data_IF_649364604529
#
_entry.id   IF_649364604529
#
_cell.length_a   1.000
_cell.length_b   1.000
_cell.length_c   1.000
_cell.angle_alpha   90.00
_cell.angle_beta   90.00
_cell.angle_gamma   90.00
#
_symmetry.space_group_name_H-M   'P 1'
#
loop_
_entity.id
_entity.type
_entity.pdbx_description
1 polymer ?
#
# COMPACT_ATOMS: atom_id res chain seq x y z
N UNK A 1 -7.16 -3.87 -35.63
CA UNK A 1 -6.65 -3.33 -34.87
C UNK A 1 -5.79 -3.53 -33.47
N UNK A 2 -4.70 -3.55 -33.34
CA UNK A 2 -4.35 -3.84 -31.70
C UNK A 2 -5.32 -3.16 -30.37
N UNK A 3 -5.49 -3.80 -29.98
CA UNK A 3 -6.44 -3.13 -27.81
C UNK A 3 -5.44 -2.65 -27.45
N UNK A 4 -6.07 -1.33 -27.10
CA UNK A 4 -4.96 -0.94 -26.09
C UNK A 4 -5.35 -1.58 -24.95
N UNK A 5 -4.37 -1.35 -24.18
CA UNK A 5 -4.25 -1.82 -22.77
C UNK A 5 -5.07 -1.43 -21.79
N UNK A 6 -6.01 -0.77 -22.40
CA UNK A 6 -7.24 -0.57 -21.30
C UNK A 6 -8.23 -1.33 -21.86
N UNK A 7 -8.43 -1.85 -23.01
CA UNK A 7 -9.11 -2.85 -23.93
C UNK A 7 -8.97 -4.18 -23.55
N UNK A 8 -7.65 -4.65 -23.31
CA UNK A 8 -7.03 -5.78 -23.12
C UNK A 8 -7.58 -6.38 -21.19
N UNK A 9 -7.22 -5.09 -20.55
CA UNK A 9 -7.61 -4.86 -19.33
C UNK A 9 -9.30 -5.65 -19.02
N UNK A 10 -10.46 -4.83 -19.95
CA UNK A 10 -11.32 -5.13 -19.59
C UNK A 10 -11.92 -6.29 -20.52
N UNK A 11 -11.05 -7.01 -21.56
CA UNK A 11 -11.56 -8.20 -22.12
C UNK A 11 -10.88 -9.51 -20.38
N UNK A 12 -9.88 -9.16 -20.17
CA UNK A 12 -9.32 -10.19 -18.85
C UNK A 12 -10.55 -9.94 -17.73
N UNK A 13 -10.58 -8.99 -17.57
CA UNK A 13 -12.11 -8.68 -16.56
C UNK A 13 -12.81 -9.60 -16.56
N UNK A 14 -13.54 -9.33 -17.67
CA UNK A 14 -14.93 -9.98 -18.57
C UNK A 14 -14.64 -11.68 -18.41
N UNK A 15 -13.73 -12.09 -18.44
CA UNK A 15 -13.07 -13.39 -18.70
C UNK A 15 -13.23 -14.43 -17.21
N UNK A 16 -12.51 -13.43 -16.09
CA UNK A 16 -12.35 -13.47 -14.84
C UNK A 16 -13.57 -13.98 -13.90
N UNK A 17 -13.13 -14.32 -13.10
CA UNK A 17 -14.46 -14.75 -12.08
C UNK A 17 -14.53 -14.20 -10.32
N UNK A 18 -12.60 -14.53 -9.98
CA UNK A 18 -11.84 -14.20 -8.71
C UNK A 18 -10.79 -13.46 -8.59
N UNK A 19 -10.94 -12.58 -8.52
CA UNK A 19 -10.19 -11.19 -8.54
C UNK A 19 -9.25 -10.79 -7.21
N UNK A 20 -8.14 -10.83 -7.54
CA UNK A 20 -6.88 -10.47 -6.30
C UNK A 20 -6.88 -8.56 -6.80
N UNK A 21 -6.91 -7.82 -5.44
CA UNK A 21 -6.02 -6.73 -6.00
C UNK A 21 -5.03 -6.30 -4.42
N UNK A 22 -4.10 -6.40 -5.11
CA UNK A 22 -2.75 -6.61 -3.99
C UNK A 22 -2.19 -5.15 -4.11
N UNK A 23 -1.68 -4.14 -2.93
CA UNK A 23 -0.54 -3.32 -2.83
C UNK A 23 0.28 -3.07 -2.34
N UNK A 24 1.67 -2.47 -2.55
CA UNK A 24 2.65 -2.79 -1.59
C UNK A 24 2.35 -2.51 0.15
N UNK A 25 3.35 -3.18 0.71
CA UNK A 25 3.38 -3.38 1.71
C UNK A 25 3.06 -1.58 2.57
N UNK A 26 4.18 -0.87 2.51
CA UNK A 26 4.36 0.33 2.88
C UNK A 26 3.77 1.26 1.90
N UNK A 27 1.73 0.78 2.16
CA UNK A 27 0.98 1.50 1.53
C UNK A 27 0.84 3.17 1.64
N UNK A 28 0.24 3.63 0.69
CA UNK A 28 0.19 5.40 1.10
C UNK A 28 -1.45 5.27 1.01
N UNK A 29 -1.98 6.58 1.35
CA UNK A 29 -3.59 6.33 1.17
C UNK A 29 -4.38 6.68 0.16
N UNK A 30 -3.44 6.95 -1.11
CA UNK A 30 -3.81 7.03 -2.19
C UNK A 30 -3.33 4.94 -2.94
N UNK A 31 -2.92 4.14 -2.51
CA UNK A 31 -3.29 3.05 -2.75
C UNK A 31 -3.98 2.12 -2.17
N UNK A 32 -4.64 2.85 -1.10
CA UNK A 32 -5.89 1.93 -0.60
C UNK A 32 -6.67 2.36 -0.95
N UNK A 33 -7.31 3.56 -1.20
CA UNK A 33 -8.27 4.54 -1.94
C UNK A 33 -8.50 4.09 -3.60
N UNK A 34 -7.43 3.76 -3.81
CA UNK A 34 -7.73 3.08 -5.48
C UNK A 34 -8.06 1.77 -5.52
N UNK A 35 -7.10 0.86 -4.73
CA UNK A 35 -7.51 -0.37 -4.46
C UNK A 35 -9.08 -0.72 -4.42
N UNK A 36 -9.32 0.04 -2.92
CA UNK A 36 -10.98 0.09 -3.15
C UNK A 36 -12.29 0.22 -3.59
N UNK A 37 -11.58 1.41 -4.11
CA UNK A 37 -12.67 2.10 -5.29
C UNK A 37 -12.60 1.17 -6.81
N UNK A 38 -11.46 0.49 -7.17
CA UNK A 38 -11.51 -0.67 -8.13
C UNK A 38 -12.15 -2.16 -7.35
N UNK A 39 -11.99 -2.39 -6.00
CA UNK A 39 -12.80 -3.82 -5.73
C UNK A 39 -14.28 -3.63 -6.00
N UNK A 40 -14.54 -2.37 -4.86
CA UNK A 40 -16.68 -2.11 -5.38
C UNK A 40 -16.94 -1.62 -6.83
N UNK A 41 -16.08 -1.34 -7.31
CA UNK A 41 -16.58 -1.66 -8.96
C UNK A 41 -16.39 -3.28 -9.33
N UNK A 42 -15.58 -3.67 -9.20
CA UNK A 42 -15.15 -5.25 -9.69
C UNK A 42 -16.43 -6.17 -8.98
N UNK A 43 -16.85 -5.82 -7.84
CA UNK A 43 -18.14 -6.23 -6.94
C UNK A 43 -19.59 -6.18 -7.75
N UNK A 44 -20.08 -4.75 -8.22
CA UNK A 44 -21.07 -4.38 -8.64
C UNK A 44 -20.90 -4.91 -10.24
N UNK A 45 -19.62 -5.29 -10.70
CA UNK A 45 -20.37 -6.30 -11.98
C UNK A 45 -19.88 -7.76 -11.82
N UNK A 46 -20.62 -8.03 -10.67
CA UNK A 46 -20.44 -9.39 -10.12
C UNK A 46 -19.05 -10.70 -10.53
N UNK A 47 -17.65 -9.46 -9.87
CA UNK A 47 -16.70 -10.15 -9.48
C UNK A 47 -16.79 -10.43 -8.23
N UNK A 48 -16.11 -11.84 -7.89
CA UNK A 48 -15.63 -11.96 -6.58
C UNK A 48 -14.09 -11.14 -6.62
N UNK A 49 -13.79 -10.66 -5.37
CA UNK A 49 -12.76 -9.55 -5.29
C UNK A 49 -12.24 -9.52 -3.83
N UNK A 50 -11.22 -9.53 -3.24
CA UNK A 50 -10.29 -9.41 -2.36
C UNK A 50 -9.25 -8.65 -2.40
N UNK A 51 -9.11 -7.65 -1.31
CA UNK A 51 -7.87 -6.48 -1.29
C UNK A 51 -6.93 -7.39 -0.51
N UNK A 52 -5.71 -6.96 -0.98
CA UNK A 52 -4.58 -7.46 0.10
C UNK A 52 -3.89 -6.76 0.09
N UNK A 53 -2.84 -6.55 1.34
CA UNK A 53 -1.61 -5.42 1.57
C UNK A 53 -1.56 -6.35 2.97
N UNK A 54 0.43 -6.42 3.17
CA UNK A 54 0.93 -7.34 3.89
C UNK A 54 1.03 -6.14 5.20
N UNK A 55 0.86 -6.59 6.95
CA UNK A 55 1.16 -5.99 7.62
C UNK A 55 0.11 -4.62 7.90
N UNK A 56 -1.04 -4.44 6.99
CA UNK A 56 -2.20 -3.76 6.86
C UNK A 56 -2.89 -3.21 8.36
N UNK A 57 -2.20 -1.52 8.78
CA UNK A 57 -3.22 -1.30 10.16
C UNK A 57 -2.78 -0.01 9.56
N UNK A 58 -4.74 0.40 9.55
CA UNK A 58 -5.43 2.16 9.32
C UNK A 58 -5.06 2.81 10.09
N UNK A 59 -4.58 3.57 10.17
CA UNK A 59 -5.46 5.00 11.01
C UNK A 59 -6.70 5.14 11.60
N UNK A 60 -6.77 5.34 12.52
CA UNK A 60 -8.58 5.90 12.47
C UNK A 60 -9.28 7.08 11.88
N UNK A 61 -8.11 7.90 11.12
CA UNK A 61 -8.32 9.14 10.09
C UNK A 61 -9.02 8.29 8.97
N UNK A 62 -8.73 6.94 8.12
CA UNK A 62 -9.27 6.45 7.29
C UNK A 62 -10.64 5.43 7.52
N UNK A 63 -11.43 5.63 8.62
CA UNK A 63 -12.23 4.86 8.82
C UNK A 63 -13.32 5.26 8.08
N UNK A 64 -13.62 6.20 7.53
CA UNK A 64 -15.10 6.49 6.14
C UNK A 64 -14.20 5.80 5.04
N UNK A 65 -13.32 4.86 4.61
CA UNK A 65 -13.08 3.95 4.00
C UNK A 65 -13.55 2.33 4.56
N UNK A 66 -13.70 2.29 3.78
CA UNK A 66 -14.16 0.12 3.52
C UNK A 66 -12.98 -0.32 3.86
N UNK A 67 -12.02 0.07 4.45
CA UNK A 67 -10.85 -0.66 5.48
C UNK A 67 -10.82 -1.98 5.52
N UNK A 68 -11.70 -2.68 6.35
CA UNK A 68 -12.46 -3.59 7.15
C UNK A 68 -12.19 -5.26 6.00
N UNK A 69 -12.23 -4.34 4.81
CA UNK A 69 -11.91 -5.26 3.32
C UNK A 69 -10.61 -5.91 3.07
N UNK A 70 -9.93 -5.39 3.31
CA UNK A 70 -7.78 -5.77 3.38
C UNK A 70 -7.72 -6.37 4.06
N UNK A 71 -7.37 -7.81 3.62
CA UNK A 71 -6.79 -8.80 4.05
C UNK A 71 -5.26 -8.43 4.11
N UNK A 72 -4.42 -9.25 5.66
CA UNK A 72 -3.14 -9.31 5.57
C UNK A 72 -2.41 -10.60 4.83
N UNK A 73 -2.93 -11.12 4.31
CA UNK A 73 -2.03 -12.69 3.88
C UNK A 73 -3.33 -13.48 3.21
N UNK A 74 -2.98 -13.70 2.37
CA UNK A 74 -3.42 -15.05 1.39
C UNK A 74 -3.56 -16.30 2.31
N UNK A 75 -4.89 -17.16 1.82
CA UNK A 75 -5.20 -17.93 2.78
C UNK A 75 -5.82 -19.12 2.00
N UNK A 76 -5.56 -20.32 1.78
CA UNK A 76 -5.99 -21.32 0.98
C UNK A 76 -6.53 -20.96 -0.58
N UNK A 77 -5.06 -20.56 -1.23
CA UNK A 77 -5.32 -19.93 -2.65
C UNK A 77 -5.59 -21.41 -3.50
N UNK A 78 -5.21 -21.83 -3.13
CA UNK A 78 -5.43 -23.23 -4.12
C UNK A 78 -5.82 -24.70 -3.14
N UNK A 79 -6.59 -25.47 -3.86
CA UNK A 79 -7.11 -26.78 -3.13
C UNK A 79 -6.52 -28.08 -3.38
N UNK A 80 -6.29 -29.18 -2.48
CA UNK A 80 -5.75 -30.49 -2.86
C UNK A 80 -7.17 -31.17 -2.57
N UNK A 81 -6.92 -31.71 -4.40
CA UNK A 81 -8.61 -32.53 -4.41
C UNK A 81 -7.74 -33.72 -4.55
N UNK A 82 -9.02 -34.87 -4.00
CA UNK A 82 -8.96 -36.26 -4.27
C UNK A 82 -10.42 -36.99 -4.72
N UNK A 83 -9.57 -37.46 -6.13
CA UNK A 83 -10.86 -37.24 -7.35
C UNK A 83 -10.65 -39.15 -7.40
N UNK A 84 -11.99 -39.69 -7.17
CA UNK A 84 -12.56 -41.30 -7.24
C UNK A 84 -13.05 -41.48 -8.44
N UNK A 85 -12.34 -42.20 -9.21
CA UNK A 85 -13.60 -42.75 -10.57
C UNK A 85 -13.98 -43.68 -9.82
N UNK A 86 -15.50 -43.40 -10.55
CA UNK A 86 -16.64 -44.06 -9.86
C UNK A 86 -17.54 -44.86 -10.99
N UNK A 87 -16.56 -44.62 -12.39
CA UNK A 87 -17.15 -45.25 -13.39
C UNK A 87 -17.96 -46.85 -13.75
N UNK A 88 -16.84 -47.36 -12.36
CA UNK A 88 -17.28 -49.18 -12.62
C UNK A 88 -18.01 -49.33 -10.81
N UNK A 89 -17.99 -48.58 -10.11
CA UNK A 89 -18.58 -48.55 -8.86
C UNK A 89 -19.62 -47.35 -8.90
N UNK A 90 -20.59 -48.24 -7.66
CA UNK A 90 -21.93 -47.17 -7.15
C UNK A 90 -20.91 -46.52 -5.58
N UNK A 91 -21.02 -45.17 -5.01
CA UNK A 91 -20.62 -45.25 -3.94
C UNK A 91 -22.24 -45.51 -3.43
N UNK A 92 -21.45 -45.72 -2.10
CA UNK A 92 -23.09 -45.57 -1.10
C UNK A 92 -22.48 -45.09 -0.39
N UNK A 93 -22.33 -44.78 1.38
CA UNK A 93 -21.88 -44.37 2.46
C UNK A 93 -20.81 -43.73 2.33
N UNK A 94 -20.30 -42.32 2.75
CA UNK A 94 -19.04 -42.22 3.14
C UNK A 94 -18.65 -41.59 4.11
N UNK A 95 -17.44 -41.17 5.14
CA UNK A 95 -17.36 -40.27 6.43
C UNK A 95 -16.15 -40.28 6.08
N UNK A 96 -15.67 -39.27 7.24
CA UNK A 96 -14.09 -39.04 7.34
C UNK A 96 -14.05 -39.16 9.08
N UNK A 97 -13.02 -39.38 9.19
CA UNK A 97 -11.97 -38.93 10.50
C UNK A 97 -10.80 -38.25 10.73
N UNK A 98 -10.68 -37.20 11.51
CA UNK A 98 -9.42 -36.69 11.60
C UNK A 98 -8.97 -36.44 12.60
N UNK A 99 -7.45 -36.78 12.99
CA UNK A 99 -6.58 -36.89 13.74
C UNK A 99 -5.46 -36.01 13.88
N UNK A 100 -4.84 -35.11 14.33
CA UNK A 100 -3.69 -34.29 14.68
C UNK A 100 -3.39 -34.27 13.52
N UNK A 101 -2.90 -35.43 12.87
CA UNK A 101 -1.97 -35.89 12.06
C UNK A 101 -2.31 -36.68 10.18
N UNK A 102 -3.75 -37.16 10.55
CA UNK A 102 -4.32 -37.81 9.62
C UNK A 102 -5.67 -37.45 8.93
N UNK A 103 -6.17 -37.74 8.36
CA UNK A 103 -7.69 -37.25 7.71
C UNK A 103 -7.57 -38.64 6.90
N UNK A 104 -8.53 -39.87 7.70
CA UNK A 104 -8.68 -40.87 6.39
C UNK A 104 -10.70 -40.39 6.37
N UNK A 105 -10.55 -40.91 5.07
CA UNK A 105 -11.58 -41.22 4.34
C UNK A 105 -12.38 -42.56 4.33
N UNK A 106 -13.71 -42.40 4.55
CA UNK A 106 -13.80 -44.17 3.89
C UNK A 106 -15.22 -43.97 3.40
N UNK A 107 -14.97 -44.99 2.58
CA UNK A 107 -16.00 -45.20 0.96
C UNK A 107 -16.23 -46.17 1.00
N UNK A 108 -17.88 -46.48 1.66
CA UNK A 108 -18.16 -48.13 1.20
C UNK A 108 -19.14 -47.79 0.21
N UNK A 109 -18.89 -48.93 -1.13
CA UNK A 109 -19.09 -49.15 -2.34
C UNK A 109 -20.54 -49.77 -2.06
N UNK A 110 -21.72 -49.19 -2.67
CA UNK A 110 -22.70 -49.68 -3.00
C UNK A 110 -22.94 -51.22 -3.73
N UNK A 111 -22.24 -51.31 -5.19
CA UNK A 111 -21.45 -52.14 -5.85
C UNK A 111 -20.21 -51.60 -6.61
N UNK A 112 -19.58 -53.15 -6.86
CA UNK A 112 -18.34 -53.07 -7.31
C UNK A 112 -17.69 -53.40 -6.46
N UNK A 113 -16.10 -52.54 -7.05
CA UNK A 113 -14.84 -52.85 -5.70
C UNK A 113 -14.67 -51.24 -6.17
N UNK A 114 -13.55 -50.79 -5.40
CA UNK A 114 -12.61 -49.68 -5.39
C UNK A 114 -11.27 -50.56 -5.20
N UNK A 115 -10.43 -49.38 -6.26
CA UNK A 115 -9.00 -49.55 -6.18
C UNK A 115 -8.27 -48.58 -6.03
N UNK A 116 -6.64 -49.00 -5.88
CA UNK A 116 -5.79 -47.80 -6.36
C UNK A 116 -5.78 -46.77 -7.07
N UNK A 117 -5.97 -47.22 -8.24
CA UNK A 117 -6.01 -46.88 -9.15
C UNK A 117 -7.16 -45.77 -9.74
N UNK A 118 -8.37 -46.20 -9.14
CA UNK A 118 -9.29 -45.29 -8.81
C UNK A 118 -9.16 -43.98 -7.90
N UNK A 119 -8.22 -44.07 -7.34
CA UNK A 119 -7.92 -42.45 -6.27
C UNK A 119 -6.91 -41.67 -7.51
N UNK A 120 -7.05 -40.29 -7.80
CA UNK A 120 -6.07 -39.36 -8.26
C UNK A 120 -6.11 -38.39 -7.36
N UNK A 121 -4.99 -37.52 -7.23
CA UNK A 121 -4.84 -36.58 -6.39
C UNK A 121 -4.26 -35.32 -7.34
N UNK A 122 -4.79 -34.04 -6.92
CA UNK A 122 -4.39 -33.03 -7.71
C UNK A 122 -4.57 -32.13 -6.81
N UNK A 123 -3.95 -31.08 -7.35
CA UNK A 123 -4.13 -29.43 -7.03
C UNK A 123 -5.05 -28.85 -7.75
N UNK A 124 -5.76 -28.05 -7.24
CA UNK A 124 -7.11 -26.73 -8.28
C UNK A 124 -6.23 -25.91 -8.44
N UNK A 125 -6.43 -25.45 -9.65
CA UNK A 125 -6.41 -24.19 -10.33
C UNK A 125 -6.17 -22.95 -8.84
N UNK A 126 -5.46 -21.72 -9.06
CA UNK A 126 -5.61 -20.88 -8.41
C UNK A 126 -6.97 -20.18 -7.94
N UNK A 127 -7.13 -19.83 -6.26
CA UNK A 127 -8.55 -19.38 -6.15
C UNK A 127 -8.59 -18.27 -6.92
N UNK A 128 -7.81 -17.00 -7.17
CA UNK A 128 -7.86 -15.76 -8.03
C UNK A 128 -7.07 -16.32 -9.77
N UNK A 129 -8.21 -15.57 -10.50
CA UNK A 129 -7.95 -15.87 -11.76
C UNK A 129 -7.31 -14.39 -12.44
N UNK A 130 -7.35 -13.45 -11.57
CA UNK A 130 -6.60 -12.23 -12.52
C UNK A 130 -6.20 -11.09 -10.74
N UNK A 131 -5.01 -11.02 -11.37
CA UNK A 131 -4.72 -9.79 -10.33
C UNK A 131 -4.17 -8.83 -10.52
N UNK A 132 -4.79 -7.40 -9.79
CA UNK A 132 -4.71 -5.69 -9.47
C UNK A 132 -3.60 -5.54 -8.72
N UNK A 133 -2.45 -5.25 -9.58
CA UNK A 133 -1.45 -4.75 -8.55
C UNK A 133 -1.31 -3.03 -9.02
N UNK A 134 -1.85 -2.70 -7.72
CA UNK A 134 -2.16 -0.74 -7.53
C UNK A 134 -0.43 -0.09 -6.77
N UNK A 135 -0.13 0.90 -7.09
CA UNK A 135 0.70 1.32 -7.04
C UNK A 135 2.10 0.87 -6.17
N UNK A 136 2.34 -0.35 -6.90
CA UNK A 136 3.63 -1.11 -6.29
C UNK A 136 4.85 -0.73 -7.52
N UNK A 137 5.93 -0.27 -7.22
CA UNK A 137 6.84 -0.08 -8.68
C UNK A 137 7.54 -1.44 -8.87
N UNK A 138 7.14 -2.80 -7.66
CA UNK A 138 7.64 -3.87 -8.55
C UNK A 138 7.13 -5.04 -7.40
N UNK A 139 6.72 -6.29 -7.47
CA UNK A 139 6.44 -7.61 -7.13
C UNK A 139 6.85 -7.83 -5.47
N UNK A 140 8.24 -7.16 -5.36
CA UNK A 140 9.14 -7.47 -4.35
C UNK A 140 8.38 -6.47 -3.14
N UNK A 141 7.80 -5.39 -3.64
CA UNK A 141 6.93 -4.66 -2.98
C UNK A 141 5.63 -4.63 -1.90
N UNK A 142 5.65 -5.82 -2.59
CA UNK A 142 4.50 -7.06 -1.52
C UNK A 142 4.67 -7.19 -0.54
N UNK A 143 5.89 -7.50 -0.22
CA UNK A 143 6.89 -8.26 0.76
C UNK A 143 6.34 -10.02 0.86
N UNK A 144 6.25 -10.02 1.91
CA UNK A 144 6.53 -11.66 2.30
C UNK A 144 5.59 -12.55 1.52
N UNK A 145 3.90 -11.58 1.07
CA UNK A 145 2.57 -11.89 0.58
C UNK A 145 3.26 -12.66 -0.82
N UNK A 146 4.25 -11.95 -1.64
CA UNK A 146 4.93 -12.25 -2.28
C UNK A 146 5.66 -13.60 -2.94
N UNK A 147 6.83 -13.42 -1.91
CA UNK A 147 7.58 -14.07 -1.51
C UNK A 147 7.60 -15.50 -1.35
N UNK A 148 6.28 -16.16 -0.54
CA UNK A 148 5.59 -17.23 0.25
C UNK A 148 4.72 -17.36 -0.98
N UNK A 149 4.43 -16.97 -2.24
CA UNK A 149 3.63 -17.51 -3.10
C UNK A 149 4.02 -17.16 -4.79
N UNK A 150 5.65 -17.02 -4.60
CA UNK A 150 5.68 -16.24 -5.89
C UNK A 150 5.51 -16.75 -7.10
N UNK A 151 5.05 -18.47 -7.19
CA UNK A 151 4.61 -18.84 -8.20
C UNK A 151 3.22 -18.83 -8.66
N UNK A 152 2.13 -18.10 -7.75
CA UNK A 152 1.05 -17.46 -7.91
C UNK A 152 1.06 -16.14 -8.51
N UNK A 153 2.03 -15.47 -7.99
CA UNK A 153 1.74 -14.19 -8.70
C UNK A 153 2.80 -14.38 -10.17
N UNK A 154 3.84 -15.09 -10.36
CA UNK A 154 4.37 -15.71 -11.51
C UNK A 154 3.29 -15.95 -12.67
N UNK A 155 2.45 -17.17 -12.07
CA UNK A 155 1.76 -17.63 -13.41
C UNK A 155 -0.01 -17.21 -13.24
N UNK A 156 -0.34 -16.50 -12.44
CA UNK A 156 -1.43 -15.70 -12.43
C UNK A 156 -1.52 -14.55 -13.25
N UNK A 157 -2.77 -13.96 -14.21
CA UNK A 157 -2.41 -12.75 -14.99
C UNK A 157 -2.24 -11.54 -14.38
N UNK A 158 -1.33 -10.67 -14.39
CA UNK A 158 -1.51 -9.26 -13.59
C UNK A 158 -1.87 -8.17 -14.37
N UNK A 159 -2.49 -7.53 -13.80
CA UNK A 159 -2.33 -5.86 -13.98
C UNK A 159 -2.00 -5.02 -13.51
N UNK A 160 -0.83 -4.19 -13.71
CA UNK A 160 -0.63 -3.46 -13.08
C UNK A 160 -0.48 -1.90 -13.48
N UNK A 161 -1.27 -0.96 -12.18
CA UNK A 161 -1.56 0.20 -12.20
C UNK A 161 -0.91 1.13 -11.45
N UNK A 162 -0.15 1.81 -11.88
CA UNK A 162 0.61 2.59 -10.80
C UNK A 162 0.96 4.57 -11.77
N UNK A 163 1.41 5.03 -11.29
CA UNK A 163 2.03 6.83 -11.65
C UNK A 163 3.60 6.63 -11.26
N UNK A 164 3.88 5.63 -10.71
CA UNK A 164 5.39 5.79 -10.49
C UNK A 164 6.12 5.77 -11.66
N UNK A 165 7.31 7.17 -11.50
CA UNK A 165 8.60 6.67 -12.05
C UNK A 165 9.30 5.53 -12.22
N UNK A 166 9.52 4.70 -10.86
CA UNK A 166 9.97 4.04 -10.63
C UNK A 166 9.53 2.23 -11.27
N UNK A 167 8.42 2.51 -11.51
CA UNK A 167 7.79 1.43 -12.09
C UNK A 167 8.33 0.63 -13.22
N UNK A 168 8.53 -0.91 -12.49
CA UNK A 168 9.14 -1.90 -13.81
C UNK A 168 8.38 -2.25 -14.87
N UNK A 169 7.04 -2.54 -14.88
CA UNK A 169 6.43 -2.47 -15.76
C UNK A 169 6.24 -3.81 -15.99
N UNK A 170 6.23 -4.64 -14.85
CA UNK A 170 5.59 -6.25 -14.23
C UNK A 170 4.72 -7.20 -14.59
N UNK A 171 3.26 -6.15 -14.80
CA UNK A 171 2.27 -6.47 -15.34
C UNK A 171 2.18 -7.27 -16.82
N UNK A 172 1.10 -8.08 -16.87
CA UNK A 172 1.60 -8.48 -18.88
C UNK A 172 0.55 -7.77 -19.06
N UNK A 173 -0.07 -6.94 -18.38
CA UNK A 173 -0.59 -5.04 -18.99
C UNK A 173 -0.25 -4.16 -18.09
N UNK A 174 0.11 -3.51 -18.52
CA UNK A 174 0.68 -1.90 -17.11
C UNK A 174 0.37 -0.88 -17.73
N UNK A 175 -0.65 -0.19 -16.53
CA UNK A 175 -2.06 0.91 -16.88
C UNK A 175 -0.92 1.76 -16.21
N UNK A 176 0.41 2.36 -16.40
CA UNK A 176 1.31 3.41 -15.82
C UNK A 176 1.10 4.33 -16.83
N UNK A 177 1.20 5.92 -15.55
CA UNK A 177 1.35 7.04 -16.18
C UNK A 177 1.69 8.00 -15.19
N UNK A 178 3.23 8.39 -15.53
CA UNK A 178 4.07 8.97 -14.37
C UNK A 178 3.39 10.81 -14.76
N UNK A 179 2.45 11.31 -15.73
CA UNK A 179 1.88 12.26 -16.00
C UNK A 179 0.40 12.41 -14.79
N UNK A 180 -0.09 11.80 -14.32
CA UNK A 180 -1.03 11.67 -13.17
C UNK A 180 -0.42 11.83 -11.74
N UNK A 181 -1.15 12.49 -11.21
CA UNK A 181 -1.03 13.05 -9.98
C UNK A 181 -1.42 11.70 -8.52
N UNK A 182 -1.98 11.05 -8.92
CA UNK A 182 -2.52 9.83 -8.15
C UNK A 182 -2.82 8.38 -9.13
N UNK A 183 -2.61 7.36 -8.53
CA UNK A 183 -2.98 6.38 -9.21
C UNK A 183 -4.53 6.47 -9.28
N UNK A 184 -5.44 7.00 -8.80
CA UNK A 184 -7.08 7.26 -8.15
C UNK A 184 -7.28 7.35 -9.48
N UNK A 185 -6.42 8.71 -10.09
CA UNK A 185 -6.85 9.17 -11.69
C UNK A 185 -7.07 8.50 -12.33
N UNK A 186 -6.19 6.92 -12.33
CA UNK A 186 -5.77 6.04 -13.16
C UNK A 186 -7.05 5.07 -13.36
N UNK A 187 -7.52 4.87 -12.02
CA UNK A 187 -8.36 3.73 -11.41
C UNK A 187 -9.66 4.59 -12.37
N UNK A 188 -9.85 5.76 -11.69
CA UNK A 188 -11.23 6.77 -12.56
C UNK A 188 -11.31 6.32 -13.86
N UNK A 189 -10.21 6.81 -14.54
CA UNK A 189 -10.32 6.55 -16.13
C UNK A 189 -10.30 5.25 -16.46
N UNK A 190 -10.18 3.95 -16.49
CA UNK A 190 -10.31 2.53 -16.22
C UNK A 190 -11.98 2.54 -15.78
N UNK A 191 -12.25 3.06 -14.36
CA UNK A 191 -14.00 2.43 -14.47
C UNK A 191 -14.46 3.27 -15.57
N UNK A 192 -14.14 4.42 -15.88
CA UNK A 192 -14.91 5.04 -16.93
C UNK A 192 -15.39 4.10 -18.75
N UNK A 193 -14.61 3.63 -18.78
CA UNK A 193 -14.35 2.46 -19.51
C UNK A 193 -15.32 1.60 -19.55
N UNK A 194 -15.11 1.08 -17.89
CA UNK A 194 -16.30 0.19 -17.72
C UNK A 194 -17.99 0.61 -18.13
N UNK A 195 -18.22 1.70 -17.35
CA UNK A 195 -19.53 2.45 -17.39
C UNK A 195 -19.03 3.58 -16.16
N UNK A 196 -19.01 4.94 -16.67
CA UNK A 196 -19.00 5.70 -15.50
C UNK A 196 -20.04 5.82 -14.50
N UNK A 197 -21.44 5.50 -14.92
CA UNK A 197 -22.72 5.38 -13.61
C UNK A 197 -22.50 4.25 -12.32
N UNK A 198 -21.33 3.34 -12.65
CA UNK A 198 -20.62 2.53 -11.52
C UNK A 198 -20.07 3.23 -10.43
N UNK A 199 -19.15 5.32 -10.90
CA UNK A 199 -18.94 5.69 -9.74
C UNK A 199 -20.39 6.31 -8.88
N UNK A 200 -20.85 5.72 -7.97
CA UNK A 200 -21.33 6.39 -6.81
C UNK A 200 -21.04 7.06 -6.11
N UNK A 201 -21.40 7.19 -4.45
CA UNK A 201 -20.85 8.73 -3.59
C UNK A 201 -19.91 7.66 -3.01
N UNK A 202 -20.07 6.45 -2.80
CA UNK A 202 -18.64 5.44 -2.13
C UNK A 202 -17.18 5.54 -2.83
N UNK A 203 -17.81 5.12 -4.37
CA UNK A 203 -16.58 4.98 -5.22
C UNK A 203 -15.51 6.27 -5.60
N UNK A 204 -16.57 7.29 -5.66
CA UNK A 204 -16.48 8.77 -5.73
C UNK A 204 -16.04 9.62 -4.90
N UNK A 205 -16.02 8.75 -3.62
CA UNK A 205 -15.53 9.26 -2.18
C UNK A 205 -14.12 8.73 -1.75
N UNK A 206 -13.90 7.53 -2.25
CA UNK A 206 -12.22 6.69 -2.21
C UNK A 206 -11.70 7.10 -3.28
N UNK A 207 -12.09 7.80 -4.28
CA UNK A 207 -11.56 8.34 -5.54
C UNK A 207 -10.87 9.59 -5.07
N UNK A 208 -11.75 10.20 -4.69
CA UNK A 208 -11.21 11.52 -4.55
C UNK A 208 -10.60 11.52 -3.27
N UNK A 209 -10.96 10.81 -2.45
CA UNK A 209 -9.62 10.54 -0.87
C UNK A 209 -8.18 10.47 -1.42
N UNK A 210 -7.91 9.53 -2.66
CA UNK A 210 -6.85 9.07 -3.27
C UNK A 210 -6.03 10.34 -3.75
N UNK A 211 -6.89 11.04 -4.68
CA UNK A 211 -6.62 12.10 -4.64
C UNK A 211 -5.99 13.12 -3.67
N UNK A 212 -6.93 13.58 -2.72
CA UNK A 212 -6.27 14.54 -1.80
C UNK A 212 -5.29 14.33 -0.78
N UNK A 213 -5.47 12.29 -0.85
CA UNK A 213 -4.14 11.92 -0.30
C UNK A 213 -2.40 12.37 -0.72
N UNK A 214 -2.59 11.85 -1.80
CA UNK A 214 -1.13 11.56 -3.30
C UNK A 214 -1.12 13.29 -3.36
N UNK A 215 -1.73 14.54 -3.44
CA UNK A 215 -1.58 15.75 -3.52
C UNK A 215 -1.37 16.67 -2.38
N UNK A 216 -1.40 15.87 -1.24
CA UNK A 216 -1.31 16.42 -0.09
C UNK A 216 -2.51 18.12 0.30
N UNK A 217 -3.77 17.18 -0.19
CA UNK A 217 -4.66 18.12 -0.32
C UNK A 217 -4.65 19.41 -1.55
N UNK A 218 -4.27 19.03 -2.75
CA UNK A 218 -4.15 19.91 -3.71
C UNK A 218 -3.02 20.87 -3.25
N UNK A 219 -1.46 21.08 -2.68
CA UNK A 219 -1.03 21.69 -2.12
C UNK A 219 0.78 21.07 -3.23
N UNK A 220 0.78 19.74 -3.94
CA UNK A 220 1.94 19.46 -4.27
C UNK A 220 2.00 20.14 -5.77
N UNK A 221 3.26 20.47 -6.08
CA UNK A 221 3.78 21.34 -7.20
C UNK A 221 2.60 20.05 -8.50
N UNK A 222 2.75 18.49 -8.62
CA UNK A 222 2.73 17.49 -9.58
C UNK A 222 1.02 17.80 -10.20
N UNK A 223 0.30 19.00 -9.81
CA UNK A 223 -1.44 18.69 -9.73
C UNK A 223 -1.51 19.36 -11.05
N UNK A 224 -1.71 18.75 -12.25
CA UNK A 224 -2.28 18.85 -13.25
C UNK A 224 -3.82 19.57 -13.08
N UNK A 225 -4.13 20.88 -14.89
CA UNK A 225 -5.84 20.65 -14.94
C UNK A 225 -6.63 19.84 -15.24
N UNK A 226 -6.21 18.40 -15.48
CA UNK A 226 -6.95 17.07 -15.05
C UNK A 226 -6.98 16.58 -13.90
N UNK A 227 -6.62 16.80 -13.15
CA UNK A 227 -6.31 16.34 -11.37
C UNK A 227 -7.52 17.40 -10.89
N UNK A 228 -7.87 18.49 -11.42
CA UNK A 228 -8.27 19.89 -10.72
C UNK A 228 -9.86 19.40 -11.62
N UNK A 229 -9.88 18.85 -12.35
CA UNK A 229 -10.88 18.83 -13.65
C UNK A 229 -11.41 17.20 -12.66
N UNK A 230 -10.58 16.39 -12.54
CA UNK A 230 -11.44 15.34 -11.91
C UNK A 230 -11.55 15.28 -10.63
N UNK A 231 -11.26 15.99 -9.74
CA UNK A 231 -11.75 16.25 -7.89
C UNK A 231 -13.19 16.78 -8.58
N UNK A 232 -13.57 17.79 -9.31
CA UNK A 232 -14.74 18.68 -9.51
C UNK A 232 -15.68 17.51 -9.82
N UNK A 233 -15.22 16.77 -10.56
CA UNK A 233 -16.10 15.76 -11.23
C UNK A 233 -16.51 15.18 -10.16
N UNK A 234 -15.23 14.15 -9.47
CA UNK A 234 -16.30 13.60 -8.20
C UNK A 234 -16.82 14.54 -7.22
N UNK A 235 -16.65 15.38 -6.70
CA UNK A 235 -17.68 16.38 -6.16
C UNK A 235 -18.79 16.15 -6.55
N UNK A 236 -19.32 16.62 -7.86
CA UNK A 236 -20.56 16.58 -8.28
C UNK A 236 -21.08 15.33 -8.69
N UNK A 237 -20.67 14.37 -8.47
CA UNK A 237 -21.10 12.99 -8.55
C UNK A 237 -21.32 12.33 -6.76
N UNK A 238 -20.77 13.56 -5.65
CA UNK A 238 -21.09 13.30 -4.69
C UNK A 238 -20.14 12.69 -3.76
N UNK A 239 -19.54 12.65 -4.25
CA UNK A 239 -17.67 12.36 -3.26
C UNK A 239 -18.70 13.46 -1.76
N UNK A 240 -18.23 12.71 -0.61
CA UNK A 240 -17.89 13.24 0.26
C UNK A 240 -16.61 14.27 1.03
N UNK A 241 -16.61 15.00 0.49
CA UNK A 241 -15.41 16.29 0.15
C UNK A 241 -15.52 16.45 1.99
N UNK A 242 -16.06 16.80 2.66
CA UNK A 242 -16.40 17.74 4.24
C UNK A 242 -15.53 16.63 5.10
N UNK A 243 -16.04 15.05 4.67
CA UNK A 243 -15.99 14.31 5.75
C UNK A 243 -14.06 13.39 5.55
N UNK A 244 -13.72 13.83 4.54
CA UNK A 244 -12.34 13.11 3.93
C UNK A 244 -11.83 14.53 4.35
N UNK A 245 -11.96 15.60 4.12
CA UNK A 245 -11.28 16.95 4.89
C UNK A 245 -11.43 16.47 6.25
N UNK A 246 -12.23 16.44 7.07
CA UNK A 246 -12.51 16.66 8.71
C UNK A 246 -11.96 15.26 8.98
N UNK A 247 -11.83 13.96 8.49
CA UNK A 247 -11.00 12.77 9.19
C UNK A 247 -9.15 13.05 8.99
N UNK A 248 -9.13 13.04 7.52
CA UNK A 248 -7.09 13.68 7.42
C UNK A 248 -6.82 14.86 7.70
N UNK A 249 -7.40 15.92 8.21
CA UNK A 249 -6.79 17.23 8.42
C UNK A 249 -7.13 17.91 9.48
N UNK A 250 -8.92 17.65 9.87
CA UNK A 250 -9.44 18.65 10.43
C UNK A 250 -9.65 18.17 12.21
N UNK A 251 -8.98 17.13 12.28
CA UNK A 251 -9.18 15.91 13.63
C UNK A 251 -7.54 16.01 14.29
N UNK A 252 -7.07 16.92 14.41
CA UNK A 252 -5.25 17.07 14.81
C UNK A 252 -5.95 17.50 16.39
N UNK A 253 -5.26 16.61 17.12
CA UNK A 253 -5.58 16.64 18.68
C UNK A 253 -4.08 17.49 19.01
N UNK A 254 -4.72 18.35 20.06
CA UNK A 254 -3.32 19.45 20.74
C UNK A 254 -1.94 18.88 21.03
N UNK A 255 -2.25 17.59 21.63
CA UNK A 255 -1.10 17.09 21.55
C UNK A 255 -0.13 17.02 20.21
N UNK A 256 -0.76 16.63 18.93
CA UNK A 256 0.13 16.60 17.70
C UNK A 256 0.51 18.08 17.59
N UNK A 257 -0.54 18.92 17.97
CA UNK A 257 -0.13 20.54 17.67
C UNK A 257 1.49 21.06 18.17
N UNK A 258 1.54 20.71 19.94
CA UNK A 258 2.42 21.04 20.70
C UNK A 258 3.88 20.26 20.10
N UNK A 259 3.79 19.28 19.82
CA UNK A 259 4.60 17.79 19.05
C UNK A 259 5.27 19.29 17.56
N UNK A 260 4.45 19.66 16.86
CA UNK A 260 4.89 20.54 15.92
C UNK A 260 5.78 21.41 16.45
N UNK A 261 5.12 22.22 17.28
CA UNK A 261 5.60 23.71 17.99
C UNK A 261 7.11 23.29 18.62
N UNK A 262 7.72 21.90 19.34
CA UNK A 262 8.35 21.41 19.57
C UNK A 262 9.58 21.24 18.34
N UNK A 263 9.53 20.49 17.30
CA UNK A 263 9.80 20.60 16.03
C UNK A 263 10.12 22.23 15.22
N UNK A 264 9.18 22.60 15.12
CA UNK A 264 9.59 24.06 14.70
C UNK A 264 10.68 24.67 15.43
N UNK A 265 10.51 24.96 16.79
CA UNK A 265 11.38 25.96 17.49
C UNK A 265 12.65 25.01 17.63
N UNK A 266 12.82 24.04 17.02
CA UNK A 266 14.50 23.30 16.69
C UNK A 266 14.98 23.07 15.52
N UNK A 267 13.63 23.79 14.34
CA UNK A 267 14.43 23.37 13.48
C UNK A 267 15.50 24.73 12.67
N UNK A 268 16.54 23.79 12.08
CA UNK A 268 17.72 23.83 11.55
C UNK A 268 17.12 23.95 9.83
N UNK A 269 18.46 24.79 9.42
CA UNK A 269 18.23 24.55 7.39
C UNK A 269 19.74 25.26 7.30
N UNK A 270 20.07 24.52 6.16
CA UNK A 270 21.34 24.67 5.28
C UNK A 270 21.05 24.87 3.63
N UNK A 271 22.32 24.99 3.06
CA UNK A 271 22.47 24.61 1.53
C UNK A 271 21.14 25.78 1.14
N UNK A 272 20.79 26.61 1.81
CA UNK A 272 19.71 27.72 1.38
C UNK A 272 18.30 27.28 1.35
N UNK A 273 17.92 26.81 2.38
CA UNK A 273 16.72 25.96 2.88
C UNK A 273 16.42 24.55 1.94
N UNK A 274 17.33 24.40 1.19
CA UNK A 274 17.54 22.51 0.27
C UNK A 274 17.42 21.62 1.39
N UNK A 275 18.23 21.75 2.68
CA UNK A 275 18.24 20.79 4.11
C UNK A 275 17.80 21.51 5.25
N UNK A 276 17.01 20.50 5.43
CA UNK A 276 16.29 21.33 7.08
C UNK A 276 16.40 20.22 7.81
N UNK A 277 16.69 20.06 8.86
CA UNK A 277 16.50 18.93 10.11
C UNK A 277 15.46 19.44 11.31
N UNK A 278 15.37 19.03 12.06
CA UNK A 278 14.98 19.11 13.81
C UNK A 278 15.35 17.50 14.63
N UNK A 279 15.31 17.86 15.86
CA UNK A 279 15.99 16.85 16.73
C UNK A 279 14.74 16.88 17.85
N UNK A 280 14.31 15.50 18.69
CA UNK A 280 13.45 15.92 19.14
C UNK A 280 14.35 14.37 20.54
N UNK A 281 13.70 15.16 21.72
CA UNK A 281 14.24 14.48 22.50
C UNK A 281 12.88 13.20 23.33
N UNK A 282 13.19 12.11 23.79
CA UNK A 282 12.23 11.30 24.52
C UNK A 282 11.54 12.18 25.58
N UNK A 283 11.82 13.14 26.15
CA UNK A 283 10.63 13.96 27.10
C UNK A 283 9.74 15.16 25.92
N UNK A 284 10.43 15.15 24.73
CA UNK A 284 8.86 16.07 24.34
C UNK A 284 8.19 14.98 23.88
N UNK A 285 8.27 14.10 23.34
CA UNK A 285 7.13 13.05 23.41
C UNK A 285 6.25 13.25 24.84
N UNK A 286 6.76 12.68 25.81
CA UNK A 286 6.06 13.47 27.13
C UNK A 286 5.22 13.77 27.40
N UNK A 287 6.30 15.54 27.18
CA UNK A 287 5.38 16.48 27.53
C UNK A 287 4.46 17.00 26.89
N UNK A 288 4.02 16.47 25.46
CA UNK A 288 2.96 16.46 24.27
C UNK A 288 2.05 15.51 23.99
N UNK A 289 2.13 14.07 25.36
CA UNK A 289 1.31 13.37 25.32
C UNK A 289 1.34 12.81 23.93
N UNK A 290 2.19 12.66 22.88
CA UNK A 290 2.45 12.50 22.15
C UNK A 290 3.06 10.49 21.16
N UNK A 291 2.91 10.15 20.25
CA UNK A 291 4.08 8.99 20.17
C UNK A 291 4.63 9.57 18.84
N UNK A 292 5.84 8.63 18.70
CA UNK A 292 6.95 8.83 17.67
C UNK A 292 5.99 8.79 15.71
N UNK A 293 5.12 8.05 16.18
CA UNK A 293 4.20 7.44 14.98
C UNK A 293 3.42 9.26 14.30
N UNK A 294 3.03 9.97 15.20
CA UNK A 294 2.52 11.50 14.82
C UNK A 294 3.63 12.45 14.40
N UNK A 295 4.74 12.00 13.97
CA UNK A 295 6.08 12.64 13.67
C UNK A 295 5.96 12.92 11.98
N UNK A 296 5.52 11.73 11.40
CA UNK A 296 4.81 11.84 9.85
C UNK A 296 4.08 12.74 9.42
N UNK A 297 2.93 12.80 10.45
CA UNK A 297 2.09 14.53 9.96
C UNK A 297 2.71 16.12 10.18
N UNK A 298 4.06 15.77 10.80
CA UNK A 298 4.89 17.30 10.85
C UNK A 298 5.90 17.11 9.53
N UNK A 299 6.07 16.62 9.40
CA UNK A 299 6.79 16.37 8.17
C UNK A 299 6.25 16.02 6.99
N UNK A 300 4.70 15.55 6.82
CA UNK A 300 3.61 15.85 5.96
C UNK A 300 3.65 17.91 5.12
N UNK A 301 2.93 18.06 6.85
CA UNK A 301 3.29 20.24 6.49
C UNK A 301 4.49 20.87 6.42
N UNK A 302 5.84 20.29 6.83
CA UNK A 302 7.00 20.60 6.22
C UNK A 302 7.31 20.85 4.77
N UNK A 303 6.83 19.41 3.95
CA UNK A 303 7.02 19.28 2.74
C UNK A 303 6.02 20.81 1.87
N UNK A 304 4.70 20.72 2.34
CA UNK A 304 4.17 21.64 1.89
C UNK A 304 4.08 22.69 2.18
N UNK A 305 5.10 23.42 3.37
CA UNK A 305 5.07 24.76 4.04
C UNK A 305 6.56 25.02 3.28
N UNK A 306 7.62 24.19 3.04
CA UNK A 306 9.04 24.60 2.45
C UNK A 306 9.00 24.22 1.12
N UNK A 307 8.66 24.92 -0.46
CA UNK A 307 9.07 24.56 -1.20
C UNK A 307 10.20 24.70 -1.84
N UNK A 308 10.93 25.31 -1.47
CA UNK A 308 12.75 24.79 -1.69
C UNK A 308 13.49 23.59 -1.27
N UNK A 309 13.00 23.15 -0.08
CA UNK A 309 13.23 21.81 0.83
C UNK A 309 13.26 20.96 -0.14
N UNK A 310 14.98 19.95 -0.65
CA UNK A 310 14.48 19.06 -1.06
C UNK A 310 15.49 17.36 -0.10
N UNK A 311 15.27 17.96 1.16
CA UNK A 311 15.23 16.80 2.15
C UNK A 311 15.10 17.33 3.64
N UNK A 312 14.32 16.77 4.34
CA UNK A 312 14.39 16.92 5.64
C UNK A 312 14.93 15.78 6.43
N UNK A 313 15.33 15.93 7.12
CA UNK A 313 16.13 15.30 8.30
C UNK A 313 15.28 15.35 9.88
N UNK A 314 14.61 14.00 10.23
CA UNK A 314 14.44 14.19 11.89
C UNK A 314 14.64 13.17 12.56
N UNK A 315 15.27 13.73 13.49
CA UNK A 315 16.47 12.74 14.59
C UNK A 315 15.01 12.86 16.27
N UNK A 316 15.01 11.53 16.91
CA UNK A 316 14.20 11.61 18.00
C UNK A 316 14.88 10.32 18.67
N UNK A 317 15.07 10.65 19.66
CA UNK A 317 14.71 9.38 21.15
C UNK A 317 13.55 8.75 21.32
N UNK A 318 14.26 7.25 21.59
CA UNK A 318 13.10 6.19 21.92
C UNK A 318 14.05 5.73 23.27
N UNK A 319 13.52 5.28 24.02
CA UNK A 319 14.25 4.37 25.27
C UNK A 319 13.39 3.11 25.23
N UNK A 320 14.44 2.46 24.96
CA UNK A 320 13.95 0.84 25.40
C UNK A 320 13.89 0.35 26.82
N UNK A 321 13.11 -0.64 26.90
CA UNK A 321 13.26 -1.84 28.30
C UNK A 321 15.12 -1.47 28.59
N UNK A 322 15.23 -1.09 29.91
CA UNK A 322 16.34 -1.30 30.67
C UNK A 322 17.50 0.19 30.28
N UNK A 323 16.79 1.58 29.95
CA UNK A 323 16.92 2.52 30.20
C UNK A 323 17.97 3.04 28.87
N UNK A 324 18.48 1.88 27.71
CA UNK A 324 18.75 2.44 26.77
C UNK A 324 18.27 3.02 26.06
N UNK A 325 19.07 4.76 25.78
CA UNK A 325 18.44 5.79 24.66
C UNK A 325 19.03 5.14 23.56
N UNK A 326 18.03 5.07 22.56
CA UNK A 326 18.17 4.96 20.75
C UNK A 326 17.70 5.98 20.29
N UNK A 327 18.80 6.67 19.22
CA UNK A 327 18.55 7.31 17.99
C UNK A 327 18.11 7.26 16.62
N UNK A 328 16.19 7.55 16.77
CA UNK A 328 15.85 6.96 15.23
C UNK A 328 16.01 8.42 14.53
N UNK A 329 16.46 7.96 13.03
CA UNK A 329 16.29 8.84 12.33
C UNK A 329 15.58 8.38 10.95
N UNK A 330 14.98 9.97 10.37
CA UNK A 330 14.15 9.85 9.31
C UNK A 330 14.38 10.47 8.60
N UNK A 331 14.92 9.87 6.69
CA UNK A 331 15.19 10.86 6.06
C UNK A 331 14.39 11.27 5.06
N UNK A 332 13.58 12.11 4.75
CA UNK A 332 12.40 12.51 3.85
C UNK A 332 13.24 13.10 2.94
N UNK A 333 12.97 12.92 1.27
CA UNK A 333 13.38 13.53 0.17
C UNK A 333 12.27 13.90 -1.08
N UNK A 334 12.44 14.76 -1.26
CA UNK A 334 11.62 15.53 -2.30
C UNK A 334 12.51 15.70 -3.54
N UNK A 335 11.33 15.70 -4.35
CA UNK A 335 11.97 16.01 -6.03
C UNK A 335 13.08 14.72 -6.20
N UNK A 336 14.04 15.11 -7.02
CA UNK A 336 14.99 14.17 -7.69
C UNK A 336 15.69 13.45 -6.28
N UNK A 337 15.52 13.96 -5.67
CA UNK A 337 16.93 12.95 -4.49
C UNK A 337 16.33 11.62 -4.04
N UNK A 338 17.48 10.71 -3.77
CA UNK A 338 17.06 9.74 -3.15
C UNK A 338 18.08 9.20 -1.65
N UNK A 339 16.49 9.17 -0.95
CA UNK A 339 16.94 9.06 0.72
C UNK A 339 18.00 8.02 0.54
N UNK A 340 17.43 6.87 0.51
CA UNK A 340 18.56 5.60 0.60
C UNK A 340 20.13 6.04 -0.14
N UNK A 341 20.20 6.85 -1.07
CA UNK A 341 21.45 7.30 -1.67
C UNK A 341 22.21 8.15 -0.52
N UNK A 342 21.49 9.14 -0.31
CA UNK A 342 22.33 10.25 0.45
C UNK A 342 22.37 9.73 2.11
N UNK A 343 22.04 8.53 2.56
CA UNK A 343 22.07 7.91 4.31
C UNK A 343 23.24 6.19 3.87
N UNK A 344 23.68 6.11 2.73
CA UNK A 344 24.09 4.63 2.17
C UNK A 344 25.09 4.35 2.96
N UNK A 345 25.51 5.49 3.96
CA UNK A 345 26.81 4.82 5.17
C UNK A 345 26.00 4.61 6.35
N UNK A 346 24.75 4.69 6.37
CA UNK A 346 24.26 4.04 7.67
C UNK A 346 23.67 2.63 7.33
N UNK A 347 23.33 1.52 8.34
CA UNK A 347 22.52 1.12 8.10
C UNK A 347 20.84 0.97 7.89
N UNK A 348 20.52 1.59 6.69
CA UNK A 348 19.00 1.93 6.49
C UNK A 348 18.11 1.36 5.87
N UNK A 349 16.99 1.17 6.12
CA UNK A 349 15.80 0.35 5.04
C UNK A 349 14.78 1.63 5.07
N UNK A 350 13.91 1.09 3.51
CA UNK A 350 12.86 2.22 3.34
C UNK A 350 13.13 2.36 1.99
N UNK A 351 12.28 3.40 0.98
CA UNK A 351 13.11 3.93 -0.20
C UNK A 351 13.12 4.96 -1.09
N UNK A 352 13.23 5.02 -1.67
CA UNK A 352 13.91 6.62 -2.32
C UNK A 352 13.18 7.85 -1.85
N UNK A 353 12.25 7.88 -1.48
CA UNK A 353 11.69 8.98 -0.97
C UNK A 353 11.35 9.17 0.68
N UNK A 354 12.39 7.83 1.61
CA UNK A 354 11.72 7.65 2.71
C UNK A 354 13.12 7.24 3.50
N UNK A 355 14.35 6.79 4.20
CA UNK A 355 15.00 5.88 4.87
C UNK A 355 14.62 6.34 6.15
N UNK A 356 15.13 5.35 6.90
CA UNK A 356 15.15 4.98 8.27
C UNK A 356 16.43 4.63 8.21
N UNK A 357 16.53 4.55 9.87
CA UNK A 357 17.77 4.01 10.49
C UNK A 357 17.83 4.32 12.23
N UNK A 358 18.84 3.73 13.17
CA UNK A 358 18.99 3.71 14.08
C UNK A 358 20.19 3.93 14.05
N UNK A 359 20.63 4.62 15.49
CA UNK A 359 21.72 5.28 16.29
C UNK A 359 21.83 4.37 17.20
N UNK A 360 22.70 3.79 18.33
CA UNK A 360 23.11 3.46 19.18
C UNK A 360 24.00 3.77 19.92
N UNK A 361 24.17 3.95 21.01
CA UNK A 361 25.40 4.91 21.74
C UNK A 361 25.44 5.96 21.45
N UNK A 362 25.20 6.77 21.20
CA UNK A 362 25.22 7.83 20.60
C UNK A 362 23.91 8.93 21.10
N UNK A 363 24.80 10.41 21.33
CA UNK A 363 23.66 11.27 21.63
C UNK A 363 23.06 11.74 20.71
N UNK A 364 21.78 12.49 21.04
CA UNK A 364 20.99 13.31 20.32
C UNK A 364 22.19 14.44 19.01
N UNK A 365 22.98 15.56 20.21
CA UNK A 365 23.57 15.67 19.59
C UNK A 365 24.25 15.60 18.93
N UNK A 366 25.43 14.38 18.79
CA UNK A 366 26.12 13.54 18.09
C UNK A 366 25.46 13.13 17.06
N UNK A 367 24.60 12.13 17.00
CA UNK A 367 24.01 11.56 15.93
C UNK A 367 23.56 12.65 14.77
N UNK A 368 23.02 14.33 15.10
CA UNK A 368 22.29 14.96 14.96
C UNK A 368 23.81 15.82 13.25
N UNK A 369 24.84 15.73 14.48
CA UNK A 369 26.11 16.20 13.88
C UNK A 369 26.54 15.16 12.78
N UNK A 370 26.74 13.83 13.35
CA UNK A 370 26.95 13.08 12.01
C UNK A 370 26.08 12.44 11.07
N UNK A 371 24.93 12.50 11.12
CA UNK A 371 24.31 12.41 9.70
C UNK A 371 24.01 13.94 9.38
N UNK A 372 23.90 14.91 9.42
CA UNK A 372 24.03 16.38 9.03
C UNK A 372 25.52 16.59 8.21
N UNK A 373 26.31 16.56 8.42
CA UNK A 373 27.60 16.02 7.67
C UNK A 373 27.35 15.63 6.68
N UNK A 374 27.13 13.74 7.09
CA UNK A 374 27.27 12.79 5.53
C UNK A 374 26.19 13.65 4.84
N UNK A 375 25.30 14.04 5.11
CA UNK A 375 24.21 14.13 3.86
C UNK A 375 24.65 15.76 3.09
N UNK A 376 25.27 16.38 4.07
CA UNK A 376 25.92 17.90 3.24
C UNK A 376 26.64 17.92 2.52
N UNK A 377 27.70 16.72 3.01
CA UNK A 377 28.81 16.07 1.62
C UNK A 377 27.97 15.49 0.11
N UNK A 378 26.66 14.85 0.67
CA UNK A 378 26.20 14.35 -0.55
C UNK A 378 25.42 15.22 -1.57
N UNK A 379 25.00 16.46 -0.93
CA UNK A 379 24.44 17.12 -1.74
C UNK A 379 25.25 18.23 -2.30
N UNK A 380 26.47 18.06 -2.41
CA UNK A 380 27.44 18.67 -3.07
C UNK A 380 28.18 18.13 -4.13
N UNK A 381 27.85 16.26 -4.38
CA UNK A 381 28.34 15.88 -5.30
C UNK A 381 26.65 15.35 -6.43
#
# INVERSE_FOLDING_TARGET
MALTATQQTLELVKQSKSILIAFKRDWTGDDLASGLALAEVLKKIGKKTEVLCQDFKPGANLSFLSTSLVQNNLKNIQKFIISIDTSRTQLGEFYYDKSESRLNIYITPQAGQLEDKDVSTAVSNYQYDLIFIVSSPDLESLGRVYEQHADFFYTTPKINIDHSSRNEHFGDINLVNIAASSTAEIVYSLIREFDEKMIDEHIATALLAGIIMATKNFKLPNITPRTLHLASLLVAGGARREQIIQNLYQNKYLSTLKLWGRVLTRLNNDLGDRLVWSSLSALDFLETATTPEEINEVVDELIVSMPKTEAIVLLYETKKERQQTEINVLVFTIKNRDALLLTKKFNQSGTGELAKFLMADVSLAEAERLVISEIKQKFSL
#
